data_IF_088143860301
#
_entry.id   IF_088143860301
#
_cell.length_a   1.000
_cell.length_b   1.000
_cell.length_c   1.000
_cell.angle_alpha   90.00
_cell.angle_beta   90.00
_cell.angle_gamma   90.00
#
_symmetry.space_group_name_H-M   'P 1'
#
loop_
_entity.id
_entity.type
_entity.pdbx_description
1 polymer ?
#
# COMPACT_ATOMS: atom_id res chain seq x y z
N UNK A 1 -50.95 -5.61 -31.10
CA UNK A 1 -49.99 -6.51 -31.41
C UNK A 1 -48.72 -5.89 -30.88
N UNK A 2 -48.90 -4.82 -30.18
CA UNK A 2 -47.78 -4.25 -29.66
C UNK A 2 -47.56 -4.47 -27.88
N UNK A 3 -48.08 -4.54 -27.51
CA UNK A 3 -48.36 -5.15 -25.95
C UNK A 3 -47.53 -6.41 -25.97
N UNK A 4 -47.17 -7.19 -26.02
CA UNK A 4 -46.64 -7.86 -25.97
C UNK A 4 -44.83 -7.95 -26.15
N UNK A 5 -44.26 -6.45 -26.88
CA UNK A 5 -43.24 -5.99 -27.12
C UNK A 5 -42.75 -5.14 -25.74
N UNK A 6 -43.66 -4.57 -25.12
CA UNK A 6 -43.76 -3.58 -24.14
C UNK A 6 -43.35 -4.41 -22.82
N UNK A 7 -43.88 -6.11 -22.83
CA UNK A 7 -43.70 -6.89 -21.94
C UNK A 7 -42.46 -7.47 -21.71
N UNK A 8 -41.92 -7.58 -22.76
CA UNK A 8 -40.17 -8.40 -22.99
C UNK A 8 -39.30 -7.41 -22.68
N UNK A 9 -39.45 -5.92 -22.98
CA UNK A 9 -38.43 -4.94 -22.75
C UNK A 9 -38.43 -4.36 -21.26
N UNK A 10 -39.69 -4.60 -20.36
CA UNK A 10 -39.47 -4.60 -18.87
C UNK A 10 -39.16 -5.43 -17.60
N UNK A 11 -38.41 -6.75 -18.80
CA UNK A 11 -37.81 -7.97 -17.83
C UNK A 11 -36.29 -7.99 -18.30
N UNK A 12 -35.31 -6.85 -19.16
CA UNK A 12 -33.98 -6.23 -19.77
C UNK A 12 -34.00 -5.53 -18.28
N UNK A 13 -34.36 -4.48 -17.64
CA UNK A 13 -34.19 -3.93 -17.09
C UNK A 13 -33.67 -3.61 -15.40
N UNK A 14 -33.92 -5.11 -15.14
CA UNK A 14 -34.10 -5.64 -13.67
C UNK A 14 -32.59 -6.22 -13.37
N UNK A 15 -31.83 -6.39 -14.43
CA UNK A 15 -30.86 -7.46 -14.04
C UNK A 15 -29.74 -6.88 -14.12
N UNK A 16 -29.33 -4.88 -13.58
CA UNK A 16 -28.44 -4.56 -13.47
C UNK A 16 -28.57 -3.10 -12.61
N UNK A 17 -28.34 -3.41 -11.13
CA UNK A 17 -27.62 -2.41 -10.13
C UNK A 17 -27.21 -3.23 -9.48
N UNK A 18 -26.08 -3.63 -9.42
CA UNK A 18 -25.11 -4.59 -8.46
C UNK A 18 -25.48 -4.20 -6.85
N UNK A 19 -25.57 -4.16 -5.98
CA UNK A 19 -25.31 -4.39 -4.51
C UNK A 19 -23.96 -3.83 -4.41
N UNK A 20 -23.33 -2.44 -4.85
CA UNK A 20 -22.70 -2.10 -4.05
C UNK A 20 -22.76 -1.54 -2.48
N UNK A 21 -22.59 -2.16 -1.43
CA UNK A 21 -23.16 -1.81 -0.33
C UNK A 21 -22.63 -0.90 0.42
N UNK A 22 -23.63 -0.38 1.21
CA UNK A 22 -23.26 0.71 1.92
C UNK A 22 -22.46 0.70 3.56
N UNK A 23 -20.82 0.56 3.09
CA UNK A 23 -20.02 0.34 4.32
C UNK A 23 -19.26 2.03 4.22
N UNK A 24 -20.41 2.64 5.02
CA UNK A 24 -19.48 3.59 6.13
C UNK A 24 -18.71 3.35 6.79
N UNK A 25 -17.88 3.88 7.24
CA UNK A 25 -16.42 3.93 7.95
C UNK A 25 -15.53 2.73 7.73
N UNK A 26 -14.77 3.28 6.63
CA UNK A 26 -13.14 3.59 7.40
C UNK A 26 -12.28 3.98 6.19
N UNK A 27 -11.49 5.03 6.40
CA UNK A 27 -10.52 5.63 5.14
C UNK A 27 -9.35 4.49 4.96
N UNK A 28 -10.32 3.87 3.41
CA UNK A 28 -9.50 2.91 2.98
C UNK A 28 -8.60 3.95 1.85
N UNK A 29 -7.54 4.37 2.30
CA UNK A 29 -6.79 4.88 0.91
C UNK A 29 -6.50 3.73 0.05
N UNK A 30 -7.40 4.05 -0.86
CA UNK A 30 -7.80 2.98 -2.14
C UNK A 30 -6.41 2.53 -2.69
N UNK A 31 -5.95 2.06 -3.09
CA UNK A 31 -4.84 1.85 -4.14
C UNK A 31 -5.43 1.24 -5.45
N UNK A 32 -6.15 2.39 -6.21
CA UNK A 32 -7.06 2.10 -6.91
C UNK A 32 -6.29 1.64 -8.52
N UNK A 33 -6.17 -0.02 -8.62
CA UNK A 33 -6.05 -0.64 -9.42
C UNK A 33 -6.63 -0.46 -10.99
N UNK A 34 -6.70 1.21 -11.88
CA UNK A 34 -7.21 0.64 -12.75
C UNK A 34 -6.30 -0.05 -13.76
N UNK A 35 -6.91 -1.01 -14.87
CA UNK A 35 -6.57 -1.73 -15.76
C UNK A 35 -5.52 -1.07 -16.39
N UNK A 36 -4.42 -1.20 -16.33
CA UNK A 36 -3.20 -0.55 -16.93
C UNK A 36 -2.38 0.88 -16.75
N UNK A 37 -2.85 0.84 -15.01
CA UNK A 37 -1.48 1.45 -14.84
C UNK A 37 -1.08 0.95 -13.70
N UNK A 38 0.77 0.98 -13.70
CA UNK A 38 1.13 0.37 -12.50
C UNK A 38 1.30 1.02 -11.65
N UNK A 39 0.02 1.54 -10.64
CA UNK A 39 0.19 2.04 -9.33
C UNK A 39 0.71 1.00 -8.84
N UNK A 40 2.39 1.23 -8.18
CA UNK A 40 2.85 0.12 -6.80
C UNK A 40 2.07 0.65 -5.20
N UNK A 41 1.22 -0.08 -5.65
CA UNK A 41 0.57 -0.87 -4.71
C UNK A 41 1.31 -1.04 -3.04
N UNK A 42 1.97 0.14 -2.80
CA UNK A 42 2.99 -0.17 -1.30
C UNK A 42 1.83 0.14 -0.37
N UNK A 43 1.57 -0.94 0.21
CA UNK A 43 0.05 -1.10 1.24
C UNK A 43 0.66 -0.29 2.61
N UNK A 44 -0.09 0.88 2.52
CA UNK A 44 -0.44 1.64 3.95
C UNK A 44 0.00 0.54 5.41
N UNK A 45 0.18 -0.56 5.34
CA UNK A 45 0.62 -1.28 6.30
C UNK A 45 1.02 -0.53 7.43
N UNK A 46 0.32 -0.48 8.64
CA UNK A 46 0.81 0.34 9.62
C UNK A 46 2.29 -0.55 10.11
N UNK A 47 3.51 -0.49 9.62
CA UNK A 47 4.65 -1.04 10.57
C UNK A 47 4.42 -1.21 12.16
N UNK A 48 4.49 -1.99 12.72
CA UNK A 48 5.01 -2.13 14.40
C UNK A 48 6.22 -1.67 14.65
N UNK A 49 6.17 -0.62 15.76
CA UNK A 49 7.21 -0.05 15.70
C UNK A 49 8.64 -0.79 16.49
N UNK A 50 8.43 -2.00 17.07
CA UNK A 50 9.21 -3.04 17.92
C UNK A 50 9.77 -3.73 17.08
N UNK A 51 10.48 -3.33 16.19
CA UNK A 51 11.52 -4.43 15.33
C UNK A 51 13.07 -4.17 15.43
N UNK A 52 13.94 -5.18 15.07
CA UNK A 52 15.23 -4.58 15.24
C UNK A 52 15.44 -4.25 13.98
N UNK A 53 16.34 -3.12 13.66
CA UNK A 53 16.75 -2.06 12.47
C UNK A 53 17.12 -3.11 11.43
N UNK A 54 17.12 -2.64 10.25
CA UNK A 54 17.96 -3.38 9.26
C UNK A 54 18.60 -2.27 8.35
N UNK A 55 19.67 -2.74 7.24
CA UNK A 55 20.09 -2.64 6.31
C UNK A 55 20.04 -2.38 4.81
N UNK A 56 19.15 -1.21 4.34
CA UNK A 56 19.05 -1.23 2.77
C UNK A 56 20.45 -1.43 1.76
N UNK A 57 20.58 -1.48 0.82
CA UNK A 57 21.04 -1.73 -0.35
C UNK A 57 21.93 -0.13 -0.68
N UNK A 58 20.72 1.30 -0.05
CA UNK A 58 21.07 2.38 -0.26
C UNK A 58 22.26 3.16 0.60
N UNK A 59 22.22 2.15 1.56
CA UNK A 59 22.63 2.34 2.61
C UNK A 59 22.66 2.95 4.12
N UNK A 60 20.91 3.14 3.73
CA UNK A 60 20.05 3.55 4.78
C UNK A 60 19.51 2.30 5.92
N UNK A 61 19.74 2.56 6.99
CA UNK A 61 19.26 1.98 8.52
C UNK A 61 17.59 2.42 8.36
N UNK A 62 16.96 1.13 8.01
CA UNK A 62 15.69 1.17 8.63
C UNK A 62 15.40 0.78 9.83
N UNK A 63 14.42 1.16 10.43
CA UNK A 63 13.62 0.97 11.28
C UNK A 63 13.47 -0.35 11.85
N UNK A 64 13.11 -1.06 10.79
CA UNK A 64 12.95 -2.38 10.63
C UNK A 64 12.36 -3.21 9.11
N UNK A 65 12.43 -4.47 8.77
CA UNK A 65 11.91 -5.00 7.89
C UNK A 65 10.89 -4.32 6.85
N UNK A 66 9.77 -3.91 7.64
CA UNK A 66 8.78 -3.32 7.07
C UNK A 66 8.63 -1.86 6.64
N UNK A 67 9.71 -1.15 7.57
CA UNK A 67 9.99 0.09 6.91
C UNK A 67 10.72 0.43 5.95
N UNK A 68 11.62 -0.81 5.80
CA UNK A 68 12.13 -1.03 4.28
C UNK A 68 11.77 -1.59 3.40
N UNK A 69 10.59 -2.63 3.48
CA UNK A 69 9.70 -2.48 2.17
C UNK A 69 8.76 -1.91 2.06
N UNK A 70 8.47 -0.80 2.65
CA UNK A 70 8.13 0.03 2.27
C UNK A 70 8.34 0.89 1.66
N UNK A 71 9.40 1.42 1.60
CA UNK A 71 10.18 2.43 1.24
C UNK A 71 10.89 1.81 -0.02
N UNK A 72 11.24 0.83 -0.07
CA UNK A 72 11.81 -0.21 -1.87
C UNK A 72 10.15 -0.03 -2.59
N UNK A 73 9.55 -0.45 -1.88
CA UNK A 73 8.06 -0.07 -2.81
C UNK A 73 7.71 0.46 -3.20
N UNK A 74 7.72 2.61 -2.41
CA UNK A 74 7.37 3.43 -2.98
C UNK A 74 8.43 4.14 -3.68
N UNK A 75 9.91 3.29 -3.86
CA UNK A 75 10.57 3.82 -4.71
C UNK A 75 11.27 3.01 -5.24
N UNK A 76 10.68 2.35 -6.86
CA UNK A 76 10.95 1.76 -7.13
C UNK A 76 11.99 1.64 -7.79
N UNK A 77 12.07 3.02 -8.38
CA UNK A 77 13.90 3.31 -9.58
C UNK A 77 14.75 3.28 -8.44
N UNK A 78 14.83 2.81 -7.05
CA UNK A 78 15.58 2.54 -6.14
C UNK A 78 16.39 1.70 -5.91
N UNK A 79 15.71 0.35 -6.35
CA UNK A 79 15.45 -1.23 -5.93
C UNK A 79 16.26 -1.30 -4.83
N UNK A 80 15.62 -0.51 -3.40
CA UNK A 80 16.06 -0.87 -2.62
C UNK A 80 15.83 -2.32 -1.70
N UNK A 81 16.92 -2.76 -1.79
CA UNK A 81 16.96 -4.71 -1.03
C UNK A 81 17.48 -4.66 0.46
N UNK A 82 17.11 -5.54 1.12
CA UNK A 82 17.67 -6.03 2.14
C UNK A 82 19.05 -6.38 2.32
N UNK A 83 19.73 -5.59 2.83
CA UNK A 83 21.52 -5.95 2.96
C UNK A 83 22.19 -7.11 3.62
N UNK A 84 21.60 -6.30 5.52
CA UNK A 84 21.73 -6.85 6.50
C UNK A 84 20.96 -6.69 7.68
N UNK A 85 20.48 -7.57 8.63
CA UNK A 85 19.56 -7.77 9.55
C UNK A 85 19.93 -7.08 10.94
N UNK A 86 20.52 -5.47 10.45
CA UNK A 86 21.01 -5.10 11.01
C UNK A 86 21.74 -3.54 10.58
N UNK A 87 21.85 -2.73 11.74
CA UNK A 87 22.24 -1.41 10.77
C UNK A 87 23.31 -1.30 10.03
N UNK A 88 23.11 -0.28 9.19
CA UNK A 88 24.19 -0.23 8.25
C UNK A 88 25.97 0.22 8.82
N UNK A 89 27.03 -0.74 8.15
CA UNK A 89 28.18 -0.19 8.93
C UNK A 89 28.56 0.71 8.16
N UNK A 90 28.76 2.01 9.20
CA UNK A 90 28.79 3.74 8.62
C UNK A 90 27.87 4.66 8.49
N UNK A 91 26.53 4.38 9.13
CA UNK A 91 25.65 4.77 9.74
C UNK A 91 26.00 5.94 10.67
N UNK A 92 26.76 6.35 11.02
CA UNK A 92 26.46 7.40 12.56
C UNK A 92 25.11 7.71 12.47
N UNK A 93 25.13 7.50 13.47
CA UNK A 93 23.67 7.65 14.37
C UNK A 93 23.35 9.45 14.64
N UNK A 94 22.84 9.80 13.17
CA UNK A 94 22.63 11.03 12.91
C UNK A 94 21.44 12.15 13.60
N UNK A 95 20.45 11.05 13.75
CA UNK A 95 18.99 11.64 14.86
C UNK A 95 18.94 10.59 15.60
N UNK A 96 19.44 11.00 16.57
CA UNK A 96 19.41 10.72 18.43
C UNK A 96 19.70 11.75 18.26
N UNK A 97 18.85 12.90 19.07
CA UNK A 97 18.94 13.58 19.96
C UNK A 97 19.76 13.24 20.99
N UNK A 98 20.99 13.41 21.30
CA UNK A 98 21.79 13.15 22.20
C UNK A 98 21.25 13.02 23.31
N UNK A 99 20.57 12.33 24.39
CA UNK A 99 19.33 12.59 25.64
C UNK A 99 20.95 12.59 26.63
N UNK A 100 21.79 14.00 26.78
CA UNK A 100 22.63 14.28 27.54
C UNK A 100 21.94 13.94 28.77
N UNK A 101 22.57 13.54 29.92
CA UNK A 101 22.57 13.31 31.37
C UNK A 101 21.86 14.82 31.74
#
# INVERSE_FOLDING_TARGET
MKIAFYLALLAVTISSTAADSPAILSRKLMCAQTPGTKTNCCNDALCPENFPPVCGSDGVTYPNACDLSFASCNNPERNITLVSDGACSGQQVSQIPQVAA
#
